data_IF_047934313552
#
_entry.id   IF_047934313552
#
_cell.length_a   1.000
_cell.length_b   1.000
_cell.length_c   1.000
_cell.angle_alpha   90.00
_cell.angle_beta   90.00
_cell.angle_gamma   90.00
#
_symmetry.space_group_name_H-M   'P 1'
#
loop_
_entity.id
_entity.type
_entity.pdbx_description
1 polymer ?
#
# COMPACT_ATOMS: atom_id res chain seq x y z
N UNK A 1 -17.41 -9.08 2.08
CA UNK A 1 -16.01 -10.00 1.02
C UNK A 1 -15.46 -8.62 0.57
N UNK A 2 -14.07 -9.10 0.68
CA UNK A 2 -13.31 -7.63 0.43
C UNK A 2 -12.09 -7.08 -0.99
N UNK A 3 -13.39 -6.75 -2.22
CA UNK A 3 -12.95 -6.34 -3.36
C UNK A 3 -11.26 -5.86 -3.72
N UNK A 4 -10.70 -6.00 -4.09
CA UNK A 4 -9.55 -5.52 -4.36
C UNK A 4 -9.86 -4.34 -5.76
N UNK A 5 -9.29 -2.92 -5.22
CA UNK A 5 -9.67 -1.84 -6.25
C UNK A 5 -8.64 -0.69 -6.16
N UNK A 6 -8.29 -0.18 -7.29
CA UNK A 6 -6.92 0.63 -7.31
C UNK A 6 -7.24 1.06 -8.80
N UNK A 7 -7.60 1.96 -9.20
CA UNK A 7 -7.25 2.21 -10.81
C UNK A 7 -7.36 3.52 -10.90
N UNK A 8 -6.63 3.88 -11.70
CA UNK A 8 -6.39 5.41 -12.39
C UNK A 8 -5.58 6.10 -11.26
N UNK A 9 -6.55 7.48 -10.90
CA UNK A 9 -5.81 8.36 -9.48
C UNK A 9 -6.66 8.40 -8.41
N UNK A 10 -5.61 8.75 -7.16
CA UNK A 10 -6.31 9.02 -5.88
C UNK A 10 -7.91 8.84 -5.88
N UNK A 11 -8.29 10.40 -6.49
CA UNK A 11 -9.58 10.71 -6.35
C UNK A 11 -10.31 9.81 -6.98
N UNK A 12 -10.48 9.11 -8.07
CA UNK A 12 -10.97 8.07 -9.03
C UNK A 12 -11.22 6.66 -7.74
N UNK A 13 -9.88 6.70 -7.61
CA UNK A 13 -9.88 5.44 -6.01
C UNK A 13 -10.55 5.47 -4.91
N UNK A 14 -10.77 6.97 -4.50
CA UNK A 14 -11.67 7.30 -3.27
C UNK A 14 -13.18 7.21 -3.89
N UNK A 15 -13.43 7.74 -5.43
CA UNK A 15 -14.82 7.50 -5.68
C UNK A 15 -15.09 6.10 -5.75
N UNK A 16 -14.52 5.47 -5.85
CA UNK A 16 -14.50 3.76 -6.20
C UNK A 16 -14.88 3.14 -4.75
N UNK A 17 -13.89 3.36 -3.48
CA UNK A 17 -14.10 3.46 -2.07
C UNK A 17 -15.78 3.36 -1.63
N UNK A 18 -15.93 5.17 -2.24
CA UNK A 18 -17.17 5.71 -1.24
C UNK A 18 -18.20 4.47 -1.85
N UNK A 19 -18.37 4.03 -3.16
CA UNK A 19 -19.21 3.40 -4.11
C UNK A 19 -19.59 1.77 -3.31
N UNK A 20 -18.36 1.19 -3.37
CA UNK A 20 -17.71 0.07 -2.82
C UNK A 20 -18.97 -0.39 -0.95
N UNK A 21 -18.19 1.03 -0.71
CA UNK A 21 -19.15 0.92 0.81
C UNK A 21 -20.63 1.07 0.76
N UNK A 22 -21.05 1.94 0.09
CA UNK A 22 -22.32 2.09 -0.23
C UNK A 22 -23.17 0.93 -0.54
N UNK A 23 -22.71 0.05 -1.01
CA UNK A 23 -22.82 -1.38 -1.91
C UNK A 23 -22.41 -2.27 -0.48
N UNK A 24 -22.46 -2.32 0.57
CA UNK A 24 -22.29 -2.89 2.09
C UNK A 24 -21.13 -3.49 2.05
N UNK A 25 -19.94 -2.74 1.44
CA UNK A 25 -18.71 -3.71 1.97
C UNK A 25 -17.95 -2.89 3.15
N UNK A 26 -17.34 -4.17 3.54
CA UNK A 26 -17.11 -3.76 5.22
C UNK A 26 -15.42 -3.49 5.43
N UNK A 27 -14.64 -3.56 4.24
CA UNK A 27 -13.57 -3.02 4.28
C UNK A 27 -12.74 -2.71 3.00
N UNK A 28 -11.58 -1.90 3.15
CA UNK A 28 -11.49 -1.88 1.46
C UNK A 28 -9.91 -2.44 1.40
N UNK A 29 -9.85 -2.62 0.09
CA UNK A 29 -8.48 -3.28 -0.48
C UNK A 29 -7.58 -1.69 -1.28
N UNK A 30 -6.66 -2.03 -1.51
CA UNK A 30 -5.65 -1.04 -2.14
C UNK A 30 -4.50 -1.34 -2.45
N UNK A 31 -4.60 -1.39 -4.12
CA UNK A 31 -3.74 -1.48 -5.20
C UNK A 31 -2.55 -0.36 -5.18
N UNK A 32 -1.40 -0.24 -5.32
CA UNK A 32 -0.15 0.55 -6.04
C UNK A 32 0.07 0.18 -7.11
N UNK A 33 0.10 1.28 -8.20
CA UNK A 33 0.88 1.54 -9.35
C UNK A 33 2.15 0.32 -9.57
N UNK A 34 2.65 -0.07 -10.35
CA UNK A 34 4.11 -0.43 -10.60
C UNK A 34 4.96 0.39 -10.19
N UNK A 35 5.33 1.59 -10.49
CA UNK A 35 6.14 2.50 -10.29
C UNK A 35 6.07 3.02 -8.36
N UNK A 36 4.82 2.82 -7.41
CA UNK A 36 4.98 3.10 -6.24
C UNK A 36 5.48 1.62 -5.57
N UNK A 37 5.10 0.55 -6.55
CA UNK A 37 5.54 -0.79 -6.14
C UNK A 37 7.33 -1.01 -5.81
N UNK A 38 7.87 -0.34 -7.22
CA UNK A 38 9.47 -0.31 -6.91
C UNK A 38 9.79 0.59 -7.04
N UNK A 39 9.05 1.49 -5.99
CA UNK A 39 9.88 3.27 -5.44
C UNK A 39 10.65 4.06 -6.49
N UNK A 40 9.58 3.88 -7.46
CA UNK A 40 9.93 5.30 -8.41
C UNK A 40 8.69 6.12 -8.29
N UNK A 41 9.20 7.55 -8.08
CA UNK A 41 8.49 8.68 -8.22
C UNK A 41 7.74 8.56 -9.53
N UNK A 42 6.61 9.65 -9.93
CA UNK A 42 5.39 9.46 -10.90
C UNK A 42 6.38 9.89 -11.97
N UNK A 43 7.20 11.21 -11.93
CA UNK A 43 8.28 11.99 -12.71
C UNK A 43 9.24 11.05 -13.39
N UNK A 44 9.63 9.83 -12.60
CA UNK A 44 11.02 9.41 -13.11
C UNK A 44 10.41 8.29 -14.74
N UNK A 45 11.75 8.69 -15.71
CA UNK A 45 11.49 8.06 -16.78
C UNK A 45 11.33 6.49 -17.12
N UNK A 46 11.63 6.12 -16.15
CA UNK A 46 10.91 4.60 -15.87
C UNK A 46 9.85 4.26 -15.32
N UNK A 47 9.04 5.19 -15.03
CA UNK A 47 7.29 5.23 -14.54
C UNK A 47 6.75 5.44 -15.61
N UNK A 48 7.30 5.92 -16.72
CA UNK A 48 6.26 6.30 -17.53
C UNK A 48 5.28 4.98 -18.55
N UNK A 49 4.01 5.63 -18.62
CA UNK A 49 3.39 4.33 -18.62
C UNK A 49 3.05 3.27 -17.99
N UNK A 50 2.95 3.35 -16.47
CA UNK A 50 2.96 2.35 -15.30
C UNK A 50 2.43 3.29 -14.17
N UNK A 51 2.59 4.56 -14.17
CA UNK A 51 1.59 5.82 -13.38
C UNK A 51 0.22 5.52 -13.22
N UNK A 52 -0.41 5.11 -12.02
CA UNK A 52 -1.47 5.66 -11.86
C UNK A 52 -2.58 4.05 -12.79
N UNK A 53 -1.85 2.92 -13.12
CA UNK A 53 -2.10 1.74 -14.19
C UNK A 53 -2.96 0.97 -13.06
N UNK A 54 -2.29 1.04 -11.66
CA UNK A 54 -2.60 -0.07 -10.53
C UNK A 54 -2.79 0.74 -9.01
N UNK A 55 -2.81 1.91 -8.62
CA UNK A 55 -2.90 2.12 -7.39
C UNK A 55 -2.79 3.53 -6.91
N UNK A 56 -2.54 3.68 -5.62
CA UNK A 56 -2.81 4.76 -4.52
C UNK A 56 -1.50 5.44 -3.27
N UNK A 57 -1.14 6.28 -3.03
CA UNK A 57 0.12 6.12 -2.01
C UNK A 57 -0.26 6.67 -0.72
N UNK A 58 0.21 6.21 -0.01
CA UNK A 58 0.62 7.06 1.73
C UNK A 58 -0.75 6.05 2.65
N UNK A 59 -0.44 5.50 3.89
CA UNK A 59 -1.10 5.30 5.05
C UNK A 59 -1.38 5.77 5.86
N UNK A 60 0.12 5.94 6.66
CA UNK A 60 -0.48 6.33 8.06
C UNK A 60 -0.49 7.73 8.05
N UNK A 61 0.48 8.35 7.81
CA UNK A 61 0.45 10.08 7.41
C UNK A 61 -1.26 10.44 7.27
N UNK A 62 -1.95 9.95 6.10
CA UNK A 62 -2.98 10.31 5.73
C UNK A 62 -4.11 10.26 6.86
N UNK A 63 -4.06 9.10 7.96
CA UNK A 63 -4.51 8.93 9.01
C UNK A 63 -4.31 10.00 9.65
N UNK A 64 -3.20 10.51 10.63
CA UNK A 64 -2.87 11.31 11.10
C UNK A 64 -3.34 12.58 10.62
N UNK A 65 -2.99 13.30 9.52
CA UNK A 65 -3.78 14.67 9.11
C UNK A 65 -5.44 14.33 8.86
N UNK A 66 -6.00 13.21 9.39
CA UNK A 66 -7.66 13.08 9.43
C UNK A 66 -8.04 12.93 11.19
N UNK A 67 -6.77 13.16 11.84
CA UNK A 67 -6.74 13.57 13.41
C UNK A 67 -7.38 11.74 13.64
N UNK A 68 -6.99 10.72 13.02
CA UNK A 68 -7.01 9.35 13.43
C UNK A 68 -5.97 8.49 14.55
N UNK A 69 -6.16 8.25 15.67
CA UNK A 69 -4.68 8.25 16.08
C UNK A 69 -4.90 6.56 15.69
N UNK A 70 -2.97 6.51 14.77
CA UNK A 70 -3.14 5.54 14.45
C UNK A 70 -2.77 3.95 15.31
N UNK A 71 -3.04 4.12 16.48
CA UNK A 71 -3.24 2.76 17.54
C UNK A 71 -5.21 2.13 16.73
N UNK A 72 -5.71 2.97 16.03
CA UNK A 72 -6.83 2.71 15.46
C UNK A 72 -7.17 2.07 14.45
N UNK A 73 -6.25 1.83 13.16
CA UNK A 73 -5.92 1.90 12.39
C UNK A 73 -6.13 0.22 11.87
N UNK A 74 -7.31 -0.10 10.87
CA UNK A 74 -7.20 -1.62 11.26
C UNK A 74 -6.95 -1.89 9.51
N UNK A 75 -6.14 -2.95 9.71
CA UNK A 75 -5.51 -3.35 8.16
C UNK A 75 -4.94 -4.47 7.81
N UNK A 76 -4.06 -4.26 6.93
CA UNK A 76 -3.13 -5.44 6.62
C UNK A 76 -2.27 -4.80 5.28
N UNK A 77 -0.49 -5.09 5.50
CA UNK A 77 0.17 -4.58 4.66
C UNK A 77 0.51 -6.12 3.86
N UNK A 78 0.66 -6.30 2.47
CA UNK A 78 1.40 -7.60 1.97
C UNK A 78 2.51 -8.22 2.45
N UNK A 79 3.76 -6.86 2.70
CA UNK A 79 5.20 -7.29 3.31
C UNK A 79 5.45 -8.72 2.87
N UNK A 80 5.79 -8.88 1.95
CA UNK A 80 6.07 -10.56 1.24
C UNK A 80 7.29 -10.20 0.52
N UNK A 81 8.29 -10.15 0.84
CA UNK A 81 9.25 -9.57 0.12
C UNK A 81 10.16 -11.16 -0.79
N UNK A 82 9.62 -12.25 -0.13
CA UNK A 82 10.23 -13.84 -0.71
C UNK A 82 9.79 -14.28 -1.85
N UNK A 83 8.55 -13.96 -1.48
CA UNK A 83 7.97 -14.33 -3.19
C UNK A 83 7.78 -13.51 -4.08
N UNK A 84 8.54 -12.01 -3.86
CA UNK A 84 8.86 -11.11 -4.77
C UNK A 84 9.76 -11.35 -5.70
N UNK A 85 11.17 -11.47 -5.09
CA UNK A 85 12.30 -12.47 -5.26
C UNK A 85 11.98 -13.90 -6.98
N UNK A 86 11.11 -14.60 -5.87
CA UNK A 86 11.00 -16.02 -6.82
C UNK A 86 10.21 -15.71 -7.91
N UNK A 87 8.90 -15.03 -7.60
CA UNK A 87 7.85 -15.28 -8.70
C UNK A 87 7.65 -13.66 -9.47
N UNK A 88 7.46 -12.16 -8.81
CA UNK A 88 6.92 -11.40 -9.11
C UNK A 88 7.57 -10.01 -9.26
N UNK A 89 8.85 -10.23 -9.06
CA UNK A 89 10.10 -8.81 -9.55
C UNK A 89 10.04 -8.03 -9.62
N UNK A 90 9.16 -7.20 -8.25
CA UNK A 90 9.18 -5.88 -8.07
C UNK A 90 9.52 -5.73 -7.42
N UNK A 91 10.93 -6.20 -6.29
CA UNK A 91 11.86 -6.37 -5.78
C UNK A 91 12.44 -4.71 -5.61
N UNK A 92 12.82 -4.17 -5.09
CA UNK A 92 13.77 -2.94 -4.77
C UNK A 92 15.50 -2.77 -4.80
N UNK A 93 15.13 -3.53 -2.97
CA UNK A 93 16.69 -4.00 -2.61
C UNK A 93 17.13 -5.60 -2.45
N UNK A 94 18.52 -5.90 -2.08
CA UNK A 94 19.11 -7.21 -2.11
C UNK A 94 18.13 -7.63 -0.91
N UNK A 95 18.37 -9.26 -0.73
CA UNK A 95 17.64 -10.20 -0.02
C UNK A 95 17.71 -9.63 1.31
N UNK A 96 18.76 -9.23 2.08
CA UNK A 96 19.15 -9.09 2.87
C UNK A 96 18.41 -7.51 3.87
N UNK A 97 19.08 -6.31 2.79
CA UNK A 97 18.26 -5.14 3.22
C UNK A 97 16.82 -5.10 2.97
N UNK A 98 16.04 -5.79 2.17
CA UNK A 98 14.74 -6.50 2.38
C UNK A 98 13.88 -6.82 3.31
N UNK A 99 15.18 -7.60 3.93
CA UNK A 99 14.27 -8.64 5.30
C UNK A 99 14.79 -8.09 6.50
N UNK A 100 15.25 -6.90 6.36
CA UNK A 100 15.79 -5.98 7.78
C UNK A 100 14.56 -4.46 7.44
N UNK A 101 13.97 -4.45 6.64
CA UNK A 101 12.88 -3.71 6.49
C UNK A 101 11.45 -4.29 6.79
N UNK A 102 11.88 -5.85 6.36
CA UNK A 102 10.41 -6.49 7.09
C UNK A 102 10.21 -6.18 8.80
N UNK A 103 11.89 -6.45 9.18
CA UNK A 103 12.08 -6.90 10.56
C UNK A 103 11.37 -5.10 11.07
N UNK A 104 11.81 -4.00 10.43
CA UNK A 104 11.64 -2.85 10.96
C UNK A 104 10.03 -2.78 11.52
N UNK A 105 9.89 -2.83 10.53
CA UNK A 105 8.10 -2.85 10.16
C UNK A 105 6.96 -4.15 11.03
N UNK A 106 7.87 -4.79 11.54
CA UNK A 106 7.22 -5.57 12.36
C UNK A 106 7.83 -5.09 13.74
N UNK A 107 8.80 -4.80 14.06
CA UNK A 107 8.81 -3.79 15.22
C UNK A 107 8.30 -2.46 15.52
N UNK A 108 8.00 -1.54 14.11
CA UNK A 108 7.18 -0.42 14.32
C UNK A 108 5.58 -0.96 14.93
N UNK A 109 4.69 -2.09 13.87
CA UNK A 109 4.11 -2.57 14.35
C UNK A 109 3.51 -3.42 15.70
N UNK A 110 4.83 -3.73 16.44
CA UNK A 110 4.26 -4.43 17.70
C UNK A 110 4.19 -3.15 18.46
N UNK A 111 5.37 -2.30 18.38
CA UNK A 111 5.72 -1.33 19.50
C UNK A 111 4.17 -0.33 19.96
N UNK A 112 3.22 -0.34 18.41
CA UNK A 112 2.23 0.36 17.95
C UNK A 112 1.16 -0.08 18.79
N UNK A 113 1.21 -1.53 18.52
CA UNK A 113 0.15 -2.30 18.70
C UNK A 113 -0.24 -3.01 20.74
N UNK A 114 1.29 -2.60 21.09
CA UNK A 114 0.79 -3.19 22.72
C UNK A 114 0.79 -1.97 23.40
N UNK A 115 -0.59 -1.17 23.68
CA UNK A 115 -0.81 -0.35 24.10
C UNK A 115 -1.77 -1.38 25.54
#
# INVERSE_FOLDING_TARGET
MRQYSGYGTAEETNQRFKYLLDQGQTGLSVAFDLPTQIAYDSDHPLAEGEVGRVGVAMYIVTAEEQGVDPKNLTGTIQNDILKEYIARGTYVYQPEESLKLITDIFEYCIERNTG
#
